data_IF_017814355917
#
_entry.id   IF_017814355917
#
_cell.length_a   1.000
_cell.length_b   1.000
_cell.length_c   1.000
_cell.angle_alpha   90.00
_cell.angle_beta   90.00
_cell.angle_gamma   90.00
#
_symmetry.space_group_name_H-M   'P 1'
#
loop_
_entity.id
_entity.type
_entity.pdbx_description
1 polymer ?
#
# COMPACT_ATOMS: atom_id res chain seq x y z
N UNK A 1 -8.28 33.64 -0.19
CA UNK A 1 -8.19 32.85 -1.57
C UNK A 1 -9.44 32.32 -1.79
N UNK A 2 -10.08 32.05 -2.90
CA UNK A 2 -11.47 31.09 -3.25
C UNK A 2 -10.51 29.61 -3.04
N UNK A 3 -11.84 28.75 -2.86
CA UNK A 3 -11.50 27.15 -2.60
C UNK A 3 -11.22 26.58 -3.67
N UNK A 4 -11.62 27.37 -5.07
CA UNK A 4 -11.74 26.46 -6.09
C UNK A 4 -10.40 27.31 -6.43
N UNK A 5 -9.49 28.09 -6.16
CA UNK A 5 -8.51 28.73 -6.97
C UNK A 5 -7.14 27.77 -5.90
N UNK A 6 -7.77 27.58 -4.73
CA UNK A 6 -6.45 26.80 -4.08
C UNK A 6 -6.45 24.85 -4.81
N UNK A 7 -8.06 24.48 -5.09
CA UNK A 7 -8.18 23.30 -5.92
C UNK A 7 -7.21 23.17 -7.08
N UNK A 8 -7.00 24.36 -8.17
CA UNK A 8 -6.36 25.01 -8.96
C UNK A 8 -4.82 24.15 -9.07
N UNK A 9 -4.99 24.91 -7.52
CA UNK A 9 -2.85 24.52 -7.40
C UNK A 9 -2.66 23.39 -6.98
N UNK A 10 -3.52 22.78 -6.34
CA UNK A 10 -3.24 21.17 -5.90
C UNK A 10 -3.38 20.27 -7.39
N UNK A 11 -4.32 21.22 -8.54
CA UNK A 11 -3.95 19.83 -9.31
C UNK A 11 -2.79 20.30 -10.07
N UNK A 12 -2.63 21.26 -10.06
CA UNK A 12 -1.89 21.55 -11.50
C UNK A 12 -0.26 21.51 -10.53
N UNK A 13 -0.13 21.24 -9.44
CA UNK A 13 1.16 20.67 -8.14
C UNK A 13 1.11 18.88 -8.67
N UNK A 14 0.61 18.58 -8.93
CA UNK A 14 -0.02 16.97 -8.94
C UNK A 14 0.37 16.35 -9.84
N UNK A 15 -0.10 17.06 -10.87
CA UNK A 15 -0.29 17.32 -12.58
C UNK A 15 1.03 16.24 -13.21
N UNK A 16 2.20 17.11 -12.80
CA UNK A 16 3.86 16.43 -13.34
C UNK A 16 4.07 15.17 -12.73
N UNK A 17 3.47 14.55 -12.13
CA UNK A 17 3.47 13.34 -11.39
C UNK A 17 2.99 12.40 -12.59
N UNK A 18 2.04 12.65 -13.42
CA UNK A 18 1.65 11.98 -14.31
C UNK A 18 2.67 11.49 -15.38
N UNK A 19 3.82 12.46 -15.60
CA UNK A 19 4.48 12.86 -16.62
C UNK A 19 6.17 12.17 -16.66
N UNK A 20 6.20 12.68 -15.19
CA UNK A 20 7.58 12.73 -14.46
C UNK A 20 8.02 10.87 -14.84
N UNK A 21 9.32 10.06 -15.06
CA UNK A 21 9.73 9.06 -15.24
C UNK A 21 10.70 8.97 -14.37
N UNK A 22 10.82 9.42 -13.20
CA UNK A 22 11.30 9.50 -12.14
C UNK A 22 11.15 10.18 -11.13
N UNK A 23 11.41 9.87 -9.88
CA UNK A 23 11.32 10.87 -8.97
C UNK A 23 12.46 11.88 -8.32
N UNK A 24 12.10 12.81 -8.48
CA UNK A 24 13.71 13.78 -8.03
C UNK A 24 13.97 13.64 -6.73
N UNK A 25 15.28 13.23 -6.73
CA UNK A 25 16.15 13.32 -5.55
C UNK A 25 15.84 13.94 -4.43
N UNK A 26 16.56 13.50 -3.13
CA UNK A 26 16.43 14.50 -1.77
C UNK A 26 16.57 15.64 -1.98
N UNK A 27 17.91 16.23 -2.41
CA UNK A 27 18.62 17.34 -2.44
C UNK A 27 17.75 18.09 -3.25
N UNK A 28 17.08 18.28 -4.31
CA UNK A 28 16.06 18.96 -5.42
C UNK A 28 15.18 19.10 -4.63
N UNK A 29 14.29 18.01 -4.00
CA UNK A 29 13.11 18.03 -3.45
C UNK A 29 13.60 19.17 -1.76
N UNK A 30 14.31 19.16 -0.96
CA UNK A 30 14.99 20.16 -0.14
C UNK A 30 15.04 21.16 -0.36
N UNK A 31 15.65 21.78 -1.70
CA UNK A 31 16.05 22.93 -2.38
C UNK A 31 14.66 23.45 -2.74
N UNK A 32 14.07 22.70 -3.51
CA UNK A 32 12.00 23.41 -4.12
C UNK A 32 11.37 23.78 -2.68
N UNK A 33 11.49 23.19 -1.63
CA UNK A 33 10.62 22.85 -0.77
C UNK A 33 11.57 24.71 0.21
N UNK A 34 12.62 24.46 0.38
CA UNK A 34 13.05 26.39 0.74
C UNK A 34 13.23 27.68 -0.20
N UNK A 35 13.11 27.24 -1.47
CA UNK A 35 12.57 28.00 -2.35
C UNK A 35 10.96 28.14 -1.86
N UNK A 36 10.00 27.49 -1.97
CA UNK A 36 8.67 27.47 -1.80
C UNK A 36 8.57 28.33 -0.96
N UNK A 37 9.04 27.92 0.33
CA UNK A 37 8.95 28.93 1.23
C UNK A 37 9.27 30.03 1.43
N UNK A 38 10.37 30.64 0.52
CA UNK A 38 10.99 32.28 0.38
C UNK A 38 10.03 33.12 -0.22
N UNK A 39 9.29 32.22 -1.72
CA UNK A 39 8.49 32.50 -2.34
C UNK A 39 7.18 33.29 -1.36
N UNK A 40 6.64 32.47 -0.32
CA UNK A 40 5.38 32.54 0.47
C UNK A 40 5.58 34.10 1.24
N UNK A 41 7.04 34.47 1.09
CA UNK A 41 7.04 36.14 2.16
C UNK A 41 6.68 37.18 1.09
N UNK A 42 6.66 36.88 -0.47
CA UNK A 42 6.30 38.12 -0.86
C UNK A 42 5.27 38.34 -1.46
N UNK A 43 4.91 39.46 -0.68
CA UNK A 43 3.05 40.06 -1.22
C UNK A 43 2.70 40.05 -2.16
N UNK A 44 3.43 39.37 -3.77
CA UNK A 44 2.32 39.45 -4.82
C UNK A 44 1.63 38.16 -4.45
N UNK A 45 0.07 38.85 -4.99
CA UNK A 45 -0.98 37.34 -5.32
C UNK A 45 -0.34 36.46 -6.26
N UNK A 46 0.19 36.79 -7.36
CA UNK A 46 0.98 35.34 -8.34
C UNK A 46 1.67 34.56 -7.62
N UNK A 47 2.63 35.30 -7.23
CA UNK A 47 3.82 34.61 -6.54
C UNK A 47 3.38 33.44 -5.36
N UNK A 48 2.43 34.11 -4.50
CA UNK A 48 1.33 32.70 -3.33
C UNK A 48 0.94 31.82 -4.26
N UNK A 49 0.29 31.97 -5.67
CA UNK A 49 -0.17 31.14 -6.25
C UNK A 49 0.96 29.52 -6.48
N UNK A 50 1.85 30.52 -7.24
CA UNK A 50 3.23 29.67 -7.70
C UNK A 50 3.59 28.68 -6.38
N UNK A 51 3.93 29.85 -5.11
CA UNK A 51 4.28 28.78 -3.97
C UNK A 51 3.67 27.81 -3.39
N UNK A 52 2.74 28.10 -3.60
CA UNK A 52 1.30 26.87 -3.17
C UNK A 52 1.21 25.74 -4.36
N UNK A 53 1.74 26.08 -5.38
CA UNK A 53 1.38 25.11 -6.40
C UNK A 53 2.77 24.41 -6.15
N UNK A 54 3.78 24.83 -5.78
CA UNK A 54 5.10 24.08 -5.97
C UNK A 54 5.21 23.48 -4.04
N UNK A 55 5.08 24.10 -3.55
CA UNK A 55 4.25 23.41 -2.06
C UNK A 55 3.50 21.85 -2.55
N UNK A 56 2.50 21.87 -3.02
CA UNK A 56 1.49 20.76 -3.54
C UNK A 56 2.05 19.59 -3.78
N UNK A 57 3.53 20.39 -5.41
CA UNK A 57 3.86 19.20 -6.14
C UNK A 57 4.84 18.72 -4.92
N UNK A 58 5.81 19.38 -4.29
CA UNK A 58 6.27 18.93 -2.89
C UNK A 58 5.81 17.46 -2.67
N UNK A 59 4.62 18.21 -1.47
CA UNK A 59 4.10 17.24 -1.22
C UNK A 59 3.44 16.07 -1.74
N UNK A 60 3.01 16.47 -3.33
CA UNK A 60 2.97 14.62 -4.01
C UNK A 60 4.23 14.01 -4.18
N UNK A 61 5.55 14.54 -4.49
CA UNK A 61 6.55 13.48 -4.70
C UNK A 61 6.69 13.10 -3.09
N UNK A 62 6.58 13.83 -2.04
CA UNK A 62 7.00 13.01 -1.01
C UNK A 62 6.22 11.85 -0.60
N UNK A 63 4.19 11.78 -0.86
CA UNK A 63 3.37 10.86 -0.75
C UNK A 63 3.81 10.12 -1.52
N UNK A 64 4.51 9.97 -2.72
CA UNK A 64 4.65 8.92 -3.98
C UNK A 64 5.92 8.28 -3.49
N UNK A 65 7.26 9.19 -2.96
CA UNK A 65 8.35 8.30 -1.86
C UNK A 65 8.00 7.09 -1.36
N UNK A 66 7.30 8.06 -0.11
CA UNK A 66 6.81 7.36 0.94
C UNK A 66 5.88 5.72 0.61
N UNK A 67 4.96 6.09 -1.22
CA UNK A 67 4.85 4.45 -1.21
C UNK A 67 5.79 3.79 -1.60
N UNK A 68 6.72 3.88 -2.58
CA UNK A 68 7.75 3.33 -3.11
C UNK A 68 8.67 3.06 -2.22
N UNK A 69 8.91 3.92 -0.70
CA UNK A 69 10.16 3.45 0.16
C UNK A 69 10.04 1.83 0.78
N UNK A 70 9.46 1.32 0.83
CA UNK A 70 9.24 -0.03 1.00
C UNK A 70 9.82 -0.80 0.12
N UNK A 71 9.28 -0.66 -0.94
CA UNK A 71 9.71 -1.55 -2.15
C UNK A 71 11.00 -1.49 -2.80
N UNK A 72 11.90 -0.06 -2.14
CA UNK A 72 13.21 0.47 -2.15
C UNK A 72 14.16 0.01 -1.45
N UNK A 73 13.70 0.27 0.02
CA UNK A 73 14.65 -0.91 1.34
C UNK A 73 14.34 -2.04 1.59
N UNK A 74 13.41 -2.45 1.72
CA UNK A 74 12.51 -3.70 2.07
C UNK A 74 13.21 -5.03 0.67
N UNK A 75 13.60 -4.51 0.22
CA UNK A 75 13.74 -5.76 -1.19
C UNK A 75 15.11 -6.73 -1.17
N UNK A 76 15.39 -7.11 -1.58
CA UNK A 76 16.34 -8.19 -1.88
C UNK A 76 17.38 -8.33 -0.17
N UNK A 77 17.16 -8.15 1.06
CA UNK A 77 17.24 -8.64 1.66
C UNK A 77 16.01 -9.30 2.42
N UNK A 78 16.67 -9.95 3.96
CA UNK A 78 15.73 -10.69 4.94
C UNK A 78 15.38 -10.16 5.95
N UNK A 79 13.89 -9.75 6.06
CA UNK A 79 13.10 -8.96 7.34
C UNK A 79 12.71 -9.64 8.22
N UNK A 80 13.27 -9.09 9.59
CA UNK A 80 12.51 -9.76 10.83
C UNK A 80 11.25 -8.24 10.67
N UNK A 81 10.23 -9.44 10.73
CA UNK A 81 8.90 -8.27 10.50
C UNK A 81 7.64 -9.32 11.46
N UNK A 82 6.87 -8.04 12.16
CA UNK A 82 5.48 -8.34 12.31
C UNK A 82 4.42 -8.16 11.60
N UNK A 83 3.60 -8.86 11.10
CA UNK A 83 2.87 -8.62 10.28
C UNK A 83 1.59 -8.95 10.56
N UNK A 84 0.25 -8.42 10.00
CA UNK A 84 -0.89 -8.36 10.71
C UNK A 84 -1.40 -8.94 8.88
N UNK A 85 -2.20 -10.14 9.12
CA UNK A 85 -3.15 -10.28 8.14
C UNK A 85 -4.08 -9.66 8.09
N UNK A 86 -4.06 -9.53 6.71
CA UNK A 86 -5.64 -8.19 6.24
C UNK A 86 -6.93 -9.38 5.60
N UNK A 87 -6.39 -10.43 4.73
CA UNK A 87 -6.83 -11.09 3.88
C UNK A 87 -6.09 -12.37 3.98
N UNK A 88 -6.91 -13.88 3.45
CA UNK A 88 -6.43 -15.29 2.76
C UNK A 88 -7.00 -15.36 2.18
N UNK A 89 -6.42 -16.23 1.17
CA UNK A 89 -7.26 -17.43 0.43
C UNK A 89 -7.53 -19.14 1.55
N UNK A 90 -7.04 -18.83 3.11
CA UNK A 90 -7.36 -19.85 3.59
C UNK A 90 -6.10 -20.94 3.76
N UNK A 91 -5.50 -21.08 2.34
CA UNK A 91 -4.44 -21.73 2.02
C UNK A 91 -3.06 -21.68 1.96
N UNK A 92 -2.86 -20.89 0.58
CA UNK A 92 -0.68 -20.57 0.26
C UNK A 92 -1.43 -19.17 0.52
N UNK A 93 -2.24 -18.05 -0.06
CA UNK A 93 -1.85 -16.93 -0.27
C UNK A 93 -2.51 -15.97 1.00
N UNK A 94 -1.74 -15.08 1.02
CA UNK A 94 -1.64 -14.17 2.42
C UNK A 94 -1.35 -12.88 2.79
N UNK A 95 -2.57 -11.72 2.48
CA UNK A 95 -2.27 -10.11 2.13
C UNK A 95 -2.22 -9.98 3.50
N UNK A 96 -1.63 -9.36 4.02
CA UNK A 96 -0.70 -8.57 5.13
C UNK A 96 -0.60 -7.08 5.09
N UNK A 97 0.04 -7.04 6.13
CA UNK A 97 0.72 -5.31 6.40
C UNK A 97 1.90 -5.34 7.63
N UNK A 98 2.54 -4.93 7.23
CA UNK A 98 4.00 -4.96 7.77
C UNK A 98 4.20 -3.65 8.93
N UNK A 99 3.76 -4.05 10.21
CA UNK A 99 3.49 -3.21 11.36
C UNK A 99 4.75 -2.74 12.01
N UNK A 100 5.77 -3.80 12.32
CA UNK A 100 6.73 -3.85 12.66
C UNK A 100 7.98 -4.10 12.17
N UNK A 101 9.17 -3.49 11.85
CA UNK A 101 10.33 -4.06 11.07
C UNK A 101 11.61 -4.08 12.44
N UNK A 102 12.25 -4.63 12.75
CA UNK A 102 13.03 -5.26 13.61
C UNK A 102 12.64 -4.60 14.48
N UNK A 103 11.62 -5.21 14.99
CA UNK A 103 11.28 -4.46 16.87
C UNK A 103 10.72 -3.27 16.63
N UNK A 104 10.89 -2.48 15.46
CA UNK A 104 10.31 -1.05 15.63
C UNK A 104 9.05 -1.03 15.10
N UNK A 105 8.59 -0.27 15.35
CA UNK A 105 6.85 -0.33 14.51
C UNK A 105 7.47 1.42 13.70
N UNK A 106 6.88 0.71 12.26
CA UNK A 106 6.95 1.48 11.22
C UNK A 106 4.98 2.19 10.92
N UNK A 107 5.16 3.34 10.15
CA UNK A 107 4.30 4.15 9.78
C UNK A 107 4.39 4.84 8.86
N UNK A 108 3.52 4.40 7.61
CA UNK A 108 2.10 3.31 7.14
C UNK A 108 2.90 2.05 7.07
N UNK A 109 2.13 1.23 7.88
CA UNK A 109 2.46 0.23 7.32
C UNK A 109 2.21 -0.50 5.97
N UNK A 110 3.21 -0.92 5.58
CA UNK A 110 3.40 -1.10 3.82
C UNK A 110 2.77 -2.82 3.80
N UNK A 111 1.61 -2.55 2.82
CA UNK A 111 0.70 -3.59 2.59
C UNK A 111 2.01 -4.75 1.65
N UNK A 112 1.96 -6.11 1.92
CA UNK A 112 2.35 -7.03 1.15
C UNK A 112 1.18 -8.55 0.76
N UNK A 113 1.99 -9.38 0.13
CA UNK A 113 1.60 -10.20 -0.36
C UNK A 113 2.24 -11.69 -0.16
N UNK A 114 2.24 -12.55 0.17
CA UNK A 114 2.68 -13.93 0.64
C UNK A 114 2.14 -15.04 -0.07
N UNK A 115 2.98 -15.31 -1.03
CA UNK A 115 2.72 -16.72 -1.95
C UNK A 115 2.95 -17.81 -1.55
N UNK A 116 2.71 -18.74 -2.02
CA UNK A 116 2.84 -20.12 -2.14
C UNK A 116 2.89 -21.23 -0.73
N UNK A 117 2.87 -20.52 0.67
CA UNK A 117 3.26 -21.59 1.36
C UNK A 117 2.47 -21.39 2.87
N UNK A 118 1.92 -22.59 3.07
CA UNK A 118 1.44 -22.68 4.38
C UNK A 118 1.93 -22.10 5.78
N UNK A 119 0.74 -21.52 6.33
CA UNK A 119 0.74 -21.37 7.75
C UNK A 119 0.78 -22.44 8.56
N UNK A 120 1.66 -22.26 9.73
CA UNK A 120 1.50 -23.47 10.56
C UNK A 120 0.58 -23.76 11.26
N UNK A 121 -0.64 -22.97 11.32
CA UNK A 121 -2.31 -22.93 11.74
C UNK A 121 -3.19 -22.00 11.34
N UNK A 122 -4.47 -22.46 11.23
CA UNK A 122 -5.48 -21.75 10.42
C UNK A 122 -5.22 -20.25 10.78
N UNK A 123 -5.56 -19.48 9.49
CA UNK A 123 -5.27 -18.12 9.28
C UNK A 123 -6.35 -17.24 9.28
N UNK A 124 -6.46 -16.46 9.56
CA UNK A 124 -7.84 -15.35 9.53
C UNK A 124 -7.03 -13.53 9.41
N UNK A 125 -7.88 -12.59 8.88
CA UNK A 125 -7.56 -11.63 9.12
C UNK A 125 -7.76 -11.31 10.43
N UNK A 126 -6.85 -10.22 10.36
CA UNK A 126 -6.50 -9.76 11.87
C UNK A 126 -5.98 -10.27 13.20
N UNK A 127 -4.94 -11.56 12.85
CA UNK A 127 -4.41 -12.32 13.52
C UNK A 127 -2.95 -11.51 13.31
N UNK A 128 -1.54 -11.46 14.15
CA UNK A 128 -0.14 -10.86 14.22
C UNK A 128 1.05 -11.97 14.00
N UNK A 129 1.84 -12.04 13.41
CA UNK A 129 2.39 -12.69 13.04
C UNK A 129 3.93 -12.65 13.00
N UNK A 130 4.99 -13.06 14.38
CA UNK A 130 6.39 -12.58 13.64
C UNK A 130 6.81 -13.14 12.39
N UNK A 131 7.21 -13.23 11.82
CA UNK A 131 7.49 -13.29 10.34
C UNK A 131 9.21 -12.98 9.83
N UNK A 132 9.95 -13.93 9.57
CA UNK A 132 11.10 -13.32 9.07
C UNK A 132 10.59 -13.46 7.24
N UNK A 133 11.27 -12.54 6.48
CA UNK A 133 10.51 -12.27 5.03
C UNK A 133 11.65 -11.99 3.87
N UNK A 134 11.32 -13.00 2.95
CA UNK A 134 11.90 -12.47 2.01
C UNK A 134 11.07 -11.96 1.11
N UNK A 135 11.40 -10.21 0.60
CA UNK A 135 10.51 -9.62 -0.21
C UNK A 135 11.33 -8.92 -1.40
N UNK A 136 9.98 -9.01 -1.98
CA UNK A 136 10.28 -8.12 -3.53
C UNK A 136 9.29 -7.16 -3.68
N UNK A 137 9.59 -5.88 -4.35
CA UNK A 137 8.62 -4.94 -4.64
C UNK A 137 8.15 -5.81 -5.91
N UNK A 138 6.48 -5.33 -5.95
CA UNK A 138 5.80 -5.91 -7.42
C UNK A 138 6.48 -4.92 -8.47
N UNK A 139 6.79 -5.71 -9.61
CA UNK A 139 7.63 -5.43 -10.79
C UNK A 139 6.39 -5.86 -12.02
N UNK A 140 5.72 -4.90 -12.79
CA UNK A 140 5.20 -5.48 -13.91
C UNK A 140 5.30 -4.42 -15.37
N UNK A 141 5.65 -5.49 -16.26
CA UNK A 141 5.04 -4.24 -17.40
C UNK A 141 3.87 -4.32 -17.76
N UNK A 142 3.13 -3.36 -18.84
CA UNK A 142 1.93 -2.83 -19.37
C UNK A 142 2.04 -4.56 -19.91
N UNK A 143 0.77 -5.85 -20.04
CA UNK A 143 0.58 -6.41 -20.70
C UNK A 143 -0.32 -5.53 -21.70
N UNK A 144 -0.40 -6.95 -22.77
CA UNK A 144 -1.29 -6.26 -24.03
C UNK A 144 -2.78 -5.49 -23.83
N UNK A 145 -3.45 -5.74 -22.82
CA UNK A 145 -4.58 -5.63 -22.54
C UNK A 145 -4.21 -4.20 -21.95
N UNK A 146 -3.60 -3.68 -21.67
CA UNK A 146 -3.33 -2.21 -21.15
C UNK A 146 -3.17 -2.17 -19.47
N UNK A 147 -3.33 -3.80 -18.96
CA UNK A 147 -3.13 -3.54 -17.39
C UNK A 147 -1.72 -3.65 -16.59
N UNK A 148 -1.51 -3.13 -16.11
CA UNK A 148 -0.42 -2.51 -15.45
C UNK A 148 -0.24 -3.05 -13.94
N UNK A 149 0.32 -4.29 -13.61
CA UNK A 149 0.14 -4.84 -12.43
C UNK A 149 1.15 -4.33 -11.11
N UNK A 150 2.18 -3.66 -11.29
CA UNK A 150 2.50 -2.61 -10.78
C UNK A 150 1.69 -1.49 -9.77
N UNK A 151 0.71 -0.92 -10.98
CA UNK A 151 0.41 0.19 -10.95
C UNK A 151 -0.94 -0.19 -10.05
N UNK A 152 -1.21 -1.27 -10.69
CA UNK A 152 -2.92 -2.12 -9.68
C UNK A 152 -2.47 -2.54 -7.96
N UNK A 153 -1.40 -2.77 -7.95
CA UNK A 153 -0.40 -3.83 -6.58
C UNK A 153 -0.32 -1.68 -5.32
N UNK A 154 0.48 -0.82 -6.29
CA UNK A 154 0.39 0.15 -6.02
C UNK A 154 -1.39 0.67 -5.18
N UNK A 155 -1.80 0.72 -5.89
CA UNK A 155 -3.69 1.12 -5.83
C UNK A 155 -4.08 0.51 -4.59
N UNK A 156 -3.66 -1.08 -4.73
CA UNK A 156 -4.25 -1.86 -3.49
C UNK A 156 -3.38 -1.54 -2.10
N UNK A 157 -2.80 -0.38 -2.11
CA UNK A 157 -1.69 -0.39 -1.07
C UNK A 157 -0.70 -1.96 -0.84
N UNK A 158 -0.64 -2.92 -1.93
CA UNK A 158 0.35 -3.77 -1.86
C UNK A 158 1.64 -4.07 -2.82
N UNK A 159 2.17 -2.63 -2.77
CA UNK A 159 3.25 -2.70 -3.20
C UNK A 159 4.27 -3.78 -3.28
N UNK A 160 4.59 -4.69 -1.81
CA UNK A 160 5.47 -6.01 -1.82
C UNK A 160 4.54 -7.32 -1.97
N UNK A 161 5.18 -8.04 -3.02
CA UNK A 161 5.32 -9.27 -2.91
C UNK A 161 6.36 -10.42 -1.98
N UNK A 162 5.63 -11.50 -1.90
CA UNK A 162 6.96 -12.38 -0.99
C UNK A 162 6.65 -13.91 -0.31
N UNK A 163 7.86 -14.29 0.44
CA UNK A 163 7.58 -15.29 1.20
C UNK A 163 8.46 -15.87 2.17
N UNK A 164 7.47 -16.20 3.11
CA UNK A 164 8.31 -16.32 4.53
C UNK A 164 9.42 -17.56 4.70
N UNK A 165 10.41 -17.01 5.55
CA UNK A 165 10.89 -17.89 5.66
C UNK A 165 10.92 -18.80 7.48
N UNK A 166 10.37 -18.38 7.99
CA UNK A 166 9.65 -18.41 9.47
C UNK A 166 8.62 -17.47 9.86
N UNK A 167 7.79 -18.32 10.31
CA UNK A 167 6.49 -17.82 10.55
C UNK A 167 5.76 -18.36 12.57
N UNK A 168 5.87 -17.15 13.34
CA UNK A 168 5.02 -17.66 14.69
C UNK A 168 4.00 -16.93 14.80
N UNK A 169 2.80 -17.41 15.54
CA UNK A 169 1.58 -16.33 15.65
C UNK A 169 2.09 -15.34 17.05
N UNK A 170 1.91 -14.29 17.18
CA UNK A 170 2.07 -13.44 18.18
C UNK A 170 0.22 -13.36 19.11
N UNK A 171 -0.65 -13.04 18.30
CA UNK A 171 -1.86 -12.41 18.25
C UNK A 171 -2.96 -13.51 17.60
N UNK A 172 -3.27 -14.83 18.07
CA UNK A 172 -4.48 -15.53 17.14
C UNK A 172 -5.40 -14.93 17.05
N UNK A 173 -6.22 -14.27 17.31
CA UNK A 173 -7.14 -13.75 17.54
C UNK A 173 -7.80 -12.99 16.08
N UNK A 174 -8.66 -13.25 15.80
CA UNK A 174 -9.51 -12.61 14.18
C UNK A 174 -9.99 -11.35 14.62
N UNK A 175 -9.52 -10.68 13.36
CA UNK A 175 -10.80 -9.10 13.50
C UNK A 175 -12.32 -9.58 13.78
N UNK A 176 -13.15 -8.56 14.54
CA UNK A 176 -14.63 -9.04 14.47
C UNK A 176 -15.24 -9.09 12.76
N UNK A 177 -14.52 -8.60 12.10
CA UNK A 177 -14.90 -8.13 10.80
C UNK A 177 -14.89 -9.76 10.22
N UNK A 178 -13.49 -10.70 10.38
CA UNK A 178 -13.21 -11.81 9.78
C UNK A 178 -14.14 -12.86 10.67
N UNK A 179 -14.61 -12.99 11.93
CA UNK A 179 -15.35 -13.64 12.96
C UNK A 179 -16.89 -13.36 12.53
N UNK A 180 -17.43 -12.10 12.42
CA UNK A 180 -18.49 -11.73 11.78
C UNK A 180 -18.84 -12.74 10.19
N UNK A 181 -17.71 -12.71 9.07
CA UNK A 181 -17.54 -13.57 8.09
C UNK A 181 -17.77 -15.02 8.33
N UNK A 182 -17.26 -15.42 8.59
CA UNK A 182 -16.77 -16.71 9.52
C UNK A 182 -18.48 -17.44 9.46
N UNK A 183 -19.04 -16.51 11.01
CA UNK A 183 -20.70 -17.05 10.89
C UNK A 183 -21.68 -16.86 10.27
N UNK A 184 -21.70 -15.84 8.86
CA UNK A 184 -22.33 -15.70 8.22
C UNK A 184 -22.08 -16.98 6.88
N UNK A 185 -20.56 -17.10 6.79
CA UNK A 185 -20.53 -18.64 6.11
C UNK A 185 -20.99 -19.71 6.31
N UNK A 186 -21.13 -20.13 7.68
CA UNK A 186 -21.78 -21.49 8.82
C UNK A 186 -23.21 -21.11 8.23
N UNK A 187 -23.76 -19.64 8.28
CA UNK A 187 -25.22 -19.66 8.35
C UNK A 187 -25.84 -19.92 6.76
N UNK A 188 -24.87 -19.63 5.62
CA UNK A 188 -25.30 -19.42 4.30
C UNK A 188 -24.97 -21.11 3.76
N UNK A 189 -24.00 -21.62 4.40
CA UNK A 189 -23.67 -23.39 3.78
C UNK A 189 -25.33 -23.80 3.42
N UNK A 190 -25.82 -24.45 4.01
CA UNK A 190 -27.23 -24.62 3.41
C UNK A 190 -27.45 -24.39 2.01
N UNK A 191 -27.43 -22.98 1.73
CA UNK A 191 -27.88 -22.20 0.48
C UNK A 191 -27.06 -22.35 -0.29
N UNK A 192 -25.66 -22.34 0.04
CA UNK A 192 -24.10 -22.65 -1.19
C UNK A 192 -24.60 -23.45 -2.15
N UNK A 193 -25.24 -24.40 -2.36
CA UNK A 193 -25.60 -25.78 -2.85
C UNK A 193 -26.65 -25.07 -4.40
N UNK A 194 -27.23 -23.97 -4.03
CA UNK A 194 -27.90 -23.42 -5.00
C UNK A 194 -27.56 -22.05 -6.13
N UNK A 195 -26.24 -21.86 -5.30
CA UNK A 195 -25.57 -20.85 -6.35
C UNK A 195 -24.59 -21.51 -7.01
N UNK A 196 -24.49 -23.02 -7.07
CA UNK A 196 -23.15 -23.46 -7.86
C UNK A 196 -24.51 -24.37 -9.11
N UNK A 197 -25.47 -24.15 -9.52
CA UNK A 197 -26.58 -24.43 -10.25
C UNK A 197 -26.92 -23.30 -11.79
N UNK A 198 -26.45 -21.89 -11.28
CA UNK A 198 -26.62 -20.75 -11.89
C UNK A 198 -25.00 -19.94 -12.23
N UNK A 199 -24.52 -20.38 -13.07
CA UNK A 199 -22.71 -20.69 -13.57
C UNK A 199 -22.66 -19.02 -13.27
N UNK A 200 -21.81 -18.85 -12.11
CA UNK A 200 -21.16 -17.89 -11.98
C UNK A 200 -20.24 -17.98 -10.74
N UNK A 201 -19.28 -18.79 -10.28
CA UNK A 201 -18.26 -19.10 -9.15
C UNK A 201 -17.60 -17.53 -8.86
N UNK A 202 -18.51 -16.33 -8.09
CA UNK A 202 -17.66 -15.44 -7.40
C UNK A 202 -17.15 -16.13 -6.03
N UNK A 203 -15.52 -15.98 -6.53
CA UNK A 203 -14.56 -16.21 -5.44
C UNK A 203 -14.08 -15.02 -4.82
N UNK A 204 -14.42 -14.88 -3.49
CA UNK A 204 -13.48 -13.83 -2.75
C UNK A 204 -12.42 -13.46 -3.22
#
# INVERSE_FOLDING_TARGET
MKITTVGVCIICGIFPLLILPQLPGTLTLASLTVFACVLVFIPFKTVRYIALTLLFFVWGILAAKQILWAGETLTGATQDAIVEITATDGMTTHYGQITHLQGRRIFPAPGLVLYGEYLPQAVCAGQQWSMKLKVRAVHGQLNDGGFDSQRYAIAQHQPLTGRFLRASVIEPNCSLRAQYLASLQTTLQPYMSWFRYGGTVIRP
#
